data_IF_150407532509
#
_entry.id   IF_150407532509
#
_cell.length_a   1.000
_cell.length_b   1.000
_cell.length_c   1.000
_cell.angle_alpha   90.00
_cell.angle_beta   90.00
_cell.angle_gamma   90.00
#
_symmetry.space_group_name_H-M   'P 1'
#
loop_
_entity.id
_entity.type
_entity.pdbx_description
1 polymer ?
#
# COMPACT_ATOMS: atom_id res chain seq x y z
N UNK A 1 -12.35 25.00 3.80
CA UNK A 1 -12.29 23.29 4.14
C UNK A 1 -11.28 22.59 3.63
N UNK A 2 -10.87 21.54 4.87
CA UNK A 2 -9.84 21.16 4.63
C UNK A 2 -9.94 19.63 3.62
N UNK A 3 -9.12 19.35 2.59
CA UNK A 3 -8.67 18.17 2.00
C UNK A 3 -8.61 16.48 2.87
N UNK A 4 -9.35 15.71 3.35
CA UNK A 4 -8.54 14.34 3.81
C UNK A 4 -7.93 13.35 2.78
N UNK A 5 -7.19 13.70 2.84
CA UNK A 5 -6.37 12.68 2.26
C UNK A 5 -6.80 10.87 2.85
N UNK A 6 -6.32 9.81 2.08
CA UNK A 6 -6.26 8.60 2.75
C UNK A 6 -5.24 8.87 3.52
N UNK A 7 -5.08 7.58 4.76
CA UNK A 7 -3.94 7.30 5.58
C UNK A 7 -3.37 6.31 4.90
N UNK A 8 -1.82 6.51 4.74
CA UNK A 8 -0.65 4.98 4.13
C UNK A 8 -0.04 4.51 5.05
N UNK A 9 -0.33 3.31 4.38
CA UNK A 9 0.71 2.47 5.15
C UNK A 9 1.96 1.89 3.79
N UNK A 10 3.11 1.61 4.35
CA UNK A 10 4.10 1.64 3.39
C UNK A 10 5.02 0.63 3.73
N UNK A 11 5.31 -0.50 3.06
CA UNK A 11 5.60 -1.62 3.36
C UNK A 11 6.99 -2.28 2.83
N UNK A 12 8.23 -1.99 2.99
CA UNK A 12 9.18 -2.61 2.46
C UNK A 12 10.32 -2.60 3.39
N UNK A 13 11.30 -3.55 2.80
CA UNK A 13 12.28 -4.38 4.04
C UNK A 13 13.37 -3.11 3.69
N UNK A 14 13.45 -1.87 3.03
CA UNK A 14 14.55 -0.99 3.29
C UNK A 14 14.09 -0.07 3.60
N UNK A 15 15.38 0.39 4.97
CA UNK A 15 14.53 1.58 5.15
C UNK A 15 14.53 2.59 5.00
N UNK A 16 15.44 3.08 4.04
CA UNK A 16 15.80 4.77 2.99
C UNK A 16 15.14 4.31 2.19
N UNK A 17 14.13 3.04 1.56
CA UNK A 17 13.12 3.16 0.43
C UNK A 17 11.46 4.11 1.53
N UNK A 18 11.38 3.65 2.21
CA UNK A 18 10.29 3.41 3.35
C UNK A 18 10.13 5.14 3.93
N UNK A 19 11.55 5.70 3.84
CA UNK A 19 11.62 7.04 4.50
C UNK A 19 11.55 7.80 2.96
N UNK A 20 12.06 7.51 2.16
CA UNK A 20 12.09 8.33 0.89
C UNK A 20 10.10 8.28 0.48
N UNK A 21 9.49 6.91 0.42
CA UNK A 21 8.03 6.94 0.31
C UNK A 21 7.72 7.97 1.05
N UNK A 22 7.98 7.93 2.79
CA UNK A 22 7.18 8.99 3.20
C UNK A 22 7.54 10.20 3.14
N UNK A 23 8.54 10.94 2.68
CA UNK A 23 8.93 12.03 2.76
C UNK A 23 7.69 12.29 1.11
N UNK A 24 8.26 11.64 0.06
CA UNK A 24 6.97 12.03 -0.99
C UNK A 24 5.71 11.99 -0.46
N UNK A 25 5.34 11.25 0.28
CA UNK A 25 3.61 11.11 0.72
C UNK A 25 3.33 12.35 1.28
N UNK A 26 4.27 12.87 2.25
CA UNK A 26 3.60 14.09 2.99
C UNK A 26 4.10 15.07 2.84
N UNK A 27 4.98 15.36 1.35
CA UNK A 27 4.96 16.31 1.03
C UNK A 27 3.77 17.05 -0.17
N UNK A 28 3.68 15.75 -0.17
CA UNK A 28 2.42 16.20 -1.67
C UNK A 28 0.68 15.47 -0.72
N UNK A 29 0.39 15.25 0.23
CA UNK A 29 -0.61 15.12 1.34
C UNK A 29 -0.44 15.67 2.45
N UNK A 30 -0.10 16.68 2.96
CA UNK A 30 0.00 16.90 3.96
C UNK A 30 -0.26 16.85 5.31
N UNK A 31 -1.96 16.48 5.29
CA UNK A 31 -2.78 16.06 6.28
C UNK A 31 -2.85 14.47 6.25
N UNK A 32 -2.03 13.53 5.50
CA UNK A 32 -1.89 12.49 5.70
C UNK A 32 -1.07 11.63 6.21
N UNK A 33 -1.85 10.68 7.27
CA UNK A 33 -0.93 9.78 8.32
C UNK A 33 0.17 8.92 7.46
N UNK A 34 1.28 8.94 7.24
CA UNK A 34 1.96 7.57 7.32
C UNK A 34 2.52 6.44 7.80
N UNK A 35 2.32 5.38 8.23
CA UNK A 35 3.23 4.33 8.88
C UNK A 35 3.93 3.49 7.93
N UNK A 36 5.06 3.22 8.22
CA UNK A 36 6.06 2.20 7.59
C UNK A 36 6.07 1.13 8.65
N UNK A 37 6.05 -0.20 7.81
CA UNK A 37 6.84 -1.47 8.11
C UNK A 37 7.66 -1.93 7.27
N UNK A 38 9.06 -2.44 7.99
CA UNK A 38 9.95 -2.72 7.12
C UNK A 38 10.03 -4.61 7.21
N UNK A 39 9.10 -5.04 7.26
CA UNK A 39 8.49 -6.71 6.98
C UNK A 39 6.71 -6.76 6.71
N UNK A 40 6.70 -7.67 6.11
CA UNK A 40 4.56 -7.56 5.61
C UNK A 40 4.17 -8.03 6.88
N UNK A 41 4.64 -9.33 7.68
CA UNK A 41 4.17 -9.85 8.95
C UNK A 41 3.44 -8.55 10.33
N UNK A 42 4.38 -7.61 10.24
CA UNK A 42 4.05 -6.54 11.14
C UNK A 42 2.83 -5.54 10.54
N UNK A 43 2.64 -5.29 9.49
CA UNK A 43 1.66 -4.53 8.58
C UNK A 43 0.38 -5.80 8.32
N UNK A 44 0.83 -6.88 8.45
CA UNK A 44 -0.56 -7.97 8.77
C UNK A 44 -1.17 -7.38 10.24
N UNK A 45 -0.46 -7.66 11.28
CA UNK A 45 -0.45 -7.30 12.38
C UNK A 45 -1.64 -5.99 12.67
N UNK A 46 -0.74 -4.88 11.96
CA UNK A 46 -1.78 -3.80 12.57
C UNK A 46 -3.23 -3.57 11.94
N UNK A 47 -2.88 -4.27 10.49
CA UNK A 47 -4.41 -4.25 10.01
C UNK A 47 -5.51 -5.34 10.76
N UNK A 48 -5.10 -6.59 11.43
CA UNK A 48 -5.74 -7.29 12.13
C UNK A 48 -5.94 -6.07 13.25
N UNK A 49 -5.03 -5.63 13.66
CA UNK A 49 -5.53 -4.91 15.24
C UNK A 49 -6.34 -3.69 14.70
N UNK A 50 -6.34 -3.39 14.09
CA UNK A 50 -7.59 -1.87 13.79
C UNK A 50 -8.83 -2.13 13.53
N UNK A 51 -8.99 -3.67 13.97
CA UNK A 51 -10.24 -4.40 13.41
C UNK A 51 -11.69 -3.12 13.81
N UNK A 52 -11.50 -1.75 14.21
CA UNK A 52 -12.47 -1.07 14.92
C UNK A 52 -13.03 -0.35 13.85
N UNK A 53 -13.71 -1.37 12.71
CA UNK A 53 -14.09 -0.88 11.51
C UNK A 53 -14.24 0.79 11.18
N UNK A 54 -13.91 1.75 12.38
CA UNK A 54 -14.08 2.94 11.85
C UNK A 54 -13.73 3.24 10.19
N UNK A 55 -13.77 2.61 9.77
CA UNK A 55 -13.00 2.58 8.34
C UNK A 55 -13.61 3.34 7.52
N UNK A 56 -14.03 4.69 7.97
CA UNK A 56 -14.05 5.62 7.66
C UNK A 56 -13.41 6.26 6.24
N UNK A 57 -12.33 6.33 6.68
CA UNK A 57 -11.77 6.68 5.70
C UNK A 57 -10.45 5.29 4.98
N UNK A 58 -10.41 5.72 3.39
CA UNK A 58 -9.66 4.50 2.95
C UNK A 58 -7.90 4.48 3.26
N UNK A 59 -7.53 3.70 3.69
CA UNK A 59 -6.15 3.16 3.72
C UNK A 59 -5.49 2.93 2.62
N UNK A 60 -4.22 3.16 2.17
CA UNK A 60 -3.74 3.11 0.76
C UNK A 60 -2.47 2.18 1.57
N UNK A 61 -2.35 1.18 0.88
CA UNK A 61 -0.91 0.41 1.24
C UNK A 61 -0.31 0.34 -0.10
N UNK A 62 1.46 1.18 0.57
CA UNK A 62 2.34 0.83 -0.67
C UNK A 62 2.91 -0.19 -0.08
N UNK A 63 3.36 -0.94 -1.27
CA UNK A 63 3.64 -2.88 -0.92
C UNK A 63 4.49 -2.90 -1.93
N UNK A 64 5.91 -3.09 -1.28
CA UNK A 64 7.19 -3.75 -1.94
C UNK A 64 7.03 -5.11 -2.57
N UNK A 65 6.99 -5.77 -3.60
CA UNK A 65 7.40 -7.02 -4.01
C UNK A 65 8.73 -7.73 -2.92
N UNK A 66 9.42 -7.38 -3.47
CA UNK A 66 10.85 -8.67 -2.80
C UNK A 66 11.26 -8.11 -1.61
N UNK A 67 10.80 -8.83 -0.47
CA UNK A 67 11.17 -8.90 0.85
C UNK A 67 11.96 -10.25 1.04
N UNK A 68 12.24 -10.35 2.34
CA UNK A 68 12.88 -11.42 2.83
C UNK A 68 11.58 -12.47 3.33
N UNK A 69 11.49 -13.47 3.86
CA UNK A 69 10.39 -14.34 4.31
C UNK A 69 8.95 -14.41 3.69
N UNK A 70 8.64 -12.85 3.65
CA UNK A 70 7.61 -12.92 2.95
C UNK A 70 7.38 -11.83 2.05
N UNK A 71 7.33 -11.91 1.11
CA UNK A 71 6.93 -10.83 0.44
C UNK A 71 6.02 -10.42 -0.10
N UNK A 72 5.92 -9.64 -1.15
CA UNK A 72 5.04 -8.74 -1.13
C UNK A 72 3.30 -9.72 -2.04
N UNK A 73 4.00 -10.54 -2.49
CA UNK A 73 2.57 -11.57 -3.12
C UNK A 73 1.95 -12.45 -1.98
N UNK A 74 3.27 -12.70 -1.00
CA UNK A 74 2.84 -13.40 -0.02
C UNK A 74 1.74 -12.90 0.78
N UNK A 75 1.96 -11.77 1.01
CA UNK A 75 1.27 -10.38 2.07
C UNK A 75 -0.17 -10.27 1.45
N UNK A 76 -0.05 -10.73 -0.19
CA UNK A 76 -1.29 -10.28 -1.06
C UNK A 76 -2.25 -11.48 -0.65
N UNK A 77 -1.57 -12.40 -1.10
CA UNK A 77 -2.19 -14.16 -0.33
C UNK A 77 -2.92 -13.92 0.99
N UNK A 78 -2.37 -13.75 1.84
CA UNK A 78 -2.96 -13.20 3.16
C UNK A 78 -3.56 -12.63 3.31
N UNK A 79 -3.65 -11.24 2.51
CA UNK A 79 -4.72 -10.31 2.92
C UNK A 79 -5.93 -10.41 2.56
N UNK A 80 -5.71 -11.58 1.06
CA UNK A 80 -7.48 -11.97 0.50
C UNK A 80 -7.95 -12.84 1.43
N UNK A 81 -7.15 -13.27 2.28
CA UNK A 81 -7.87 -14.08 2.98
C UNK A 81 -8.65 -13.47 4.67
N UNK A 82 -8.45 -12.10 4.21
CA UNK A 82 -9.31 -11.33 5.40
C UNK A 82 -10.53 -11.29 5.56
N UNK A 83 -11.84 -11.07 6.11
CA UNK A 83 -13.24 -10.64 5.74
C UNK A 83 -12.82 -9.79 4.45
N UNK A 84 -14.07 -9.64 4.32
CA UNK A 84 -14.60 -8.57 3.51
C UNK A 84 -14.91 -7.18 4.36
N UNK A 85 -15.00 -6.86 5.61
CA UNK A 85 -15.15 -5.71 6.03
C UNK A 85 -14.01 -5.14 6.08
N UNK A 86 -13.31 -5.80 6.34
CA UNK A 86 -11.59 -5.72 7.04
C UNK A 86 -10.84 -4.94 5.34
N UNK A 87 -11.09 -6.15 4.63
CA UNK A 87 -10.66 -5.89 2.91
C UNK A 87 -11.22 -4.58 2.61
N UNK A 88 -12.47 -3.73 3.10
CA UNK A 88 -12.86 -2.90 1.85
C UNK A 88 -12.97 -1.68 2.60
N UNK A 89 -12.00 -1.76 3.98
CA UNK A 89 -11.05 -0.50 4.28
C UNK A 89 -9.62 -0.13 3.36
N UNK A 90 -9.60 -0.80 2.37
CA UNK A 90 -7.67 -1.08 1.91
C UNK A 90 -8.00 -0.50 0.42
N UNK A 91 -6.97 -0.23 0.00
CA UNK A 91 -6.53 -0.55 -1.32
C UNK A 91 -5.10 -0.82 -1.42
N UNK A 92 -4.64 -1.56 -2.19
CA UNK A 92 -2.82 -2.22 -2.44
C UNK A 92 -2.39 -1.71 -3.96
N UNK A 93 -1.24 -0.64 -3.41
CA UNK A 93 -0.51 -0.65 -4.80
C UNK A 93 0.85 -1.08 -4.70
N UNK A 94 1.22 -1.84 -5.32
CA UNK A 94 3.05 -2.60 -5.60
C UNK A 94 3.79 -1.65 -6.13
N UNK A 95 5.01 -1.97 -5.49
CA UNK A 95 5.86 -1.29 -6.23
C UNK A 95 7.17 -2.19 -6.30
N UNK A 96 7.96 -2.07 -6.98
CA UNK A 96 9.26 -2.90 -7.49
C UNK A 96 10.40 -1.90 -8.23
N UNK A 97 11.42 -2.02 -7.41
CA UNK A 97 12.74 -2.02 -8.11
C UNK A 97 13.34 -2.19 -9.75
N UNK A 98 12.37 -3.72 -9.66
CA UNK A 98 12.55 -3.97 -11.24
C UNK A 98 11.25 -5.01 -11.65
N UNK A 99 10.96 -3.64 -12.62
CA UNK A 99 9.35 -4.73 -13.14
C UNK A 99 9.43 -5.64 -14.23
N UNK A 100 9.11 -7.24 -14.48
CA UNK A 100 8.89 -7.98 -15.17
C UNK A 100 7.97 -8.46 -15.47
N UNK A 101 7.41 -8.82 -16.74
CA UNK A 101 5.90 -9.12 -17.07
C UNK A 101 5.21 -10.22 -16.01
N UNK A 102 5.94 -11.07 -15.94
CA UNK A 102 5.48 -11.95 -14.73
C UNK A 102 4.63 -11.32 -13.91
N UNK A 103 5.84 -10.62 -13.11
CA UNK A 103 4.65 -10.12 -12.18
C UNK A 103 3.67 -9.32 -12.41
N UNK A 104 3.72 -8.18 -13.61
CA UNK A 104 2.53 -7.54 -13.85
C UNK A 104 1.74 -8.84 -14.41
N UNK A 105 1.84 -9.25 -14.71
CA UNK A 105 0.51 -10.56 -14.63
C UNK A 105 -0.30 -11.32 -13.51
N UNK A 106 0.91 -11.53 -12.34
CA UNK A 106 0.67 -12.13 -11.60
C UNK A 106 -0.34 -10.93 -10.52
N UNK A 107 0.37 -9.79 -10.73
CA UNK A 107 -0.44 -8.49 -9.55
C UNK A 107 -1.88 -8.82 -10.14
N UNK A 108 -2.29 -9.00 -11.49
CA UNK A 108 -3.46 -8.72 -12.18
C UNK A 108 -4.47 -9.97 -11.44
N UNK A 109 -3.95 -11.00 -10.92
CA UNK A 109 -4.68 -11.75 -9.90
C UNK A 109 -5.33 -11.42 -8.87
N UNK A 110 -4.89 -10.46 -8.26
CA UNK A 110 -5.04 -10.12 -7.20
C UNK A 110 -5.94 -8.68 -6.83
N UNK A 111 -7.68 -9.30 -6.50
CA UNK A 111 -8.33 -7.65 -6.31
C UNK A 111 -8.02 -6.71 -5.69
N UNK A 112 -7.34 -7.09 -4.35
CA UNK A 112 -7.34 -5.92 -3.61
C UNK A 112 -5.58 -5.21 -4.36
N UNK A 113 -4.80 -5.97 -5.31
CA UNK A 113 -4.15 -4.89 -6.06
C UNK A 113 -4.31 -4.13 -7.07
N UNK A 114 -4.56 -3.06 -6.75
CA UNK A 114 -4.63 -2.16 -7.81
C UNK A 114 -3.83 -1.45 -8.82
N UNK A 115 -2.88 -2.05 -8.83
CA UNK A 115 -1.73 -1.34 -9.92
C UNK A 115 -0.34 -1.63 -9.19
N UNK A 116 0.77 -1.66 -10.19
CA UNK A 116 2.34 -1.85 -10.06
C UNK A 116 3.10 -0.94 -10.54
N UNK A 117 3.39 -0.43 -9.99
CA UNK A 117 4.57 0.73 -10.08
C UNK A 117 5.65 0.42 -9.98
N UNK A 118 6.73 1.44 -11.08
CA UNK A 118 8.56 1.02 -10.66
C UNK A 118 8.66 2.09 -9.89
N UNK A 119 9.60 1.53 -8.77
CA UNK A 119 10.12 2.59 -7.83
C UNK A 119 11.18 3.94 -8.66
N UNK A 120 11.21 4.57 -8.26
CA UNK A 120 11.14 5.39 -6.93
C UNK A 120 9.60 5.99 -7.34
N UNK A 121 9.04 6.16 -5.92
CA UNK A 121 7.85 6.54 -6.13
C UNK A 121 7.98 8.20 -6.53
N UNK A 122 6.80 9.12 -6.97
CA UNK A 122 7.07 10.35 -7.51
C UNK A 122 6.09 11.02 -7.04
N UNK A 123 5.43 12.43 -7.01
CA UNK A 123 4.76 12.69 -6.82
C UNK A 123 3.47 12.99 -7.46
N UNK A 124 3.88 12.59 -8.72
CA UNK A 124 3.00 12.38 -9.95
C UNK A 124 2.01 10.85 -9.78
N UNK A 125 2.88 10.14 -9.30
CA UNK A 125 2.26 8.88 -8.77
C UNK A 125 1.70 8.64 -7.65
N UNK A 126 1.46 9.56 -6.62
CA UNK A 126 0.87 9.38 -5.17
C UNK A 126 -0.14 9.91 -5.56
N UNK A 127 -0.04 11.19 -6.28
CA UNK A 127 -1.58 11.84 -6.93
C UNK A 127 -2.82 11.13 -7.76
N UNK A 128 -1.60 10.05 -8.70
CA UNK A 128 -2.75 9.26 -9.30
C UNK A 128 -3.24 8.08 -8.80
N UNK A 129 -2.30 7.62 -7.40
CA UNK A 129 -2.58 6.69 -6.25
C UNK A 129 -4.05 7.05 -5.71
N UNK A 130 -4.11 8.43 -5.65
CA UNK A 130 -5.11 8.77 -4.68
C UNK A 130 -6.40 8.80 -5.63
N UNK A 131 -5.83 9.70 -6.61
CA UNK A 131 -7.20 9.54 -7.88
C UNK A 131 -8.02 8.21 -7.97
N UNK A 132 -7.10 7.48 -8.21
CA UNK A 132 -7.57 6.10 -8.69
C UNK A 132 -8.15 5.49 -7.78
N UNK A 133 -7.74 5.65 -5.99
CA UNK A 133 -8.21 5.01 -5.31
C UNK A 133 -9.43 4.94 -4.68
N UNK A 134 -10.16 6.42 -5.20
CA UNK A 134 -11.62 6.84 -5.17
C UNK A 134 -12.77 6.55 -6.29
N UNK A 135 -12.07 5.99 -6.96
CA UNK A 135 -12.65 5.82 -8.26
C UNK A 135 -13.21 4.26 -8.64
N UNK A 136 -14.04 3.96 -8.81
CA UNK A 136 -14.29 2.40 -9.14
C UNK A 136 -13.47 1.84 -10.51
#
# INVERSE_FOLDING_TARGET
MSINYPDFIVVDDSRLDCFISQKIISTTCQNATVQSFINAADALDEILNRQNGSAKDLTIIILDIQMPVMNGFDFADAFENLSEIIKSGYVIYMVTSSTNESDLIRARNYPSIRFLYNKPLTKSIILEIINTSYTN
#
